data_IF_741674091924
#
_entry.id   IF_741674091924
#
_cell.length_a   1.000
_cell.length_b   1.000
_cell.length_c   1.000
_cell.angle_alpha   90.00
_cell.angle_beta   90.00
_cell.angle_gamma   90.00
#
_symmetry.space_group_name_H-M   'P 1'
#
loop_
_entity.id
_entity.type
_entity.pdbx_description
1 polymer ?
#
# COMPACT_ATOMS: atom_id res chain seq x y z
N UNK A 1 -32.22 -0.05 15.99
CA UNK A 1 -31.37 -0.85 15.01
C UNK A 1 -32.17 -0.30 13.75
N UNK A 2 -31.82 0.47 12.94
CA UNK A 2 -31.67 1.04 11.68
C UNK A 2 -30.73 1.57 11.32
N UNK A 3 -29.95 0.73 10.47
CA UNK A 3 -28.67 1.26 9.72
C UNK A 3 -28.39 0.39 8.30
N UNK A 4 -29.43 0.04 8.12
CA UNK A 4 -29.60 -0.91 6.47
C UNK A 4 -30.13 0.03 5.27
N UNK A 5 -28.96 0.02 4.79
CA UNK A 5 -29.36 0.89 2.97
C UNK A 5 -29.55 2.07 2.21
N UNK A 6 -28.38 2.88 2.89
CA UNK A 6 -28.52 4.24 1.82
C UNK A 6 -27.32 3.94 0.86
N UNK A 7 -27.91 2.76 0.04
CA UNK A 7 -27.15 2.93 -0.94
C UNK A 7 -27.25 3.94 -2.00
N UNK A 8 -26.17 4.87 -1.81
CA UNK A 8 -26.24 5.87 -3.13
C UNK A 8 -26.85 5.58 -4.56
N UNK A 9 -27.47 6.69 -5.11
CA UNK A 9 -28.07 6.38 -6.82
C UNK A 9 -26.84 6.55 -7.36
N UNK A 10 -25.50 6.41 -7.13
CA UNK A 10 -24.70 6.34 -7.70
C UNK A 10 -24.04 4.56 -7.39
N UNK A 11 -24.40 4.33 -6.60
CA UNK A 11 -24.06 2.73 -6.42
C UNK A 11 -24.61 1.84 -7.38
N UNK A 12 -26.12 2.50 -6.95
CA UNK A 12 -27.35 1.81 -7.51
C UNK A 12 -26.85 1.48 -8.51
N UNK A 13 -26.68 2.24 -9.59
CA UNK A 13 -26.26 2.72 -11.06
C UNK A 13 -25.05 1.85 -11.42
N UNK A 14 -24.30 1.84 -10.37
CA UNK A 14 -22.61 1.24 -10.71
C UNK A 14 -23.13 -0.41 -10.69
N UNK A 15 -23.55 -0.69 -9.94
CA UNK A 15 -24.62 -2.29 -9.60
C UNK A 15 -24.96 -2.85 -10.64
N UNK A 16 -25.94 -1.78 -11.65
CA UNK A 16 -26.78 -2.62 -12.47
C UNK A 16 -26.05 -2.30 -13.76
N UNK A 17 -24.79 -1.40 -13.83
CA UNK A 17 -23.85 -1.48 -15.59
C UNK A 17 -23.00 -2.67 -15.00
N UNK A 18 -22.60 -2.78 -13.62
CA UNK A 18 -21.62 -4.41 -13.63
C UNK A 18 -22.51 -5.30 -14.20
N UNK A 19 -23.75 -5.51 -13.54
CA UNK A 19 -24.60 -6.51 -13.73
C UNK A 19 -24.89 -6.70 -15.80
N UNK A 20 -24.88 -6.02 -16.29
CA UNK A 20 -25.34 -5.57 -18.13
C UNK A 20 -23.87 -5.95 -18.49
N UNK A 21 -22.87 -5.76 -17.88
CA UNK A 21 -21.34 -6.07 -17.74
C UNK A 21 -21.20 -7.59 -18.01
N UNK A 22 -21.24 -8.75 -16.95
CA UNK A 22 -21.75 -9.40 -17.08
C UNK A 22 -22.67 -10.31 -17.45
N UNK A 23 -23.51 -9.94 -18.37
CA UNK A 23 -24.62 -10.16 -19.04
C UNK A 23 -24.09 -10.37 -20.45
N UNK A 24 -23.19 -9.85 -20.66
CA UNK A 24 -21.89 -9.70 -21.72
C UNK A 24 -22.20 -8.32 -22.78
N UNK A 25 -22.49 -6.96 -22.10
CA UNK A 25 -22.34 -6.13 -22.60
C UNK A 25 -20.78 -5.29 -23.12
N UNK A 26 -20.26 -4.86 -23.65
CA UNK A 26 -19.02 -4.11 -23.57
C UNK A 26 -18.79 -3.40 -23.13
N UNK A 27 -17.89 -2.94 -22.22
CA UNK A 27 -17.59 -1.30 -21.63
C UNK A 27 -17.67 -0.39 -22.17
N UNK A 28 -17.37 0.06 -23.06
CA UNK A 28 -17.84 0.76 -24.35
C UNK A 28 -19.15 1.07 -24.89
N UNK A 29 -19.56 0.03 -24.84
CA UNK A 29 -21.46 0.17 -25.16
C UNK A 29 -22.44 0.89 -23.82
N UNK A 30 -21.87 0.47 -22.23
CA UNK A 30 -22.20 1.22 -21.63
C UNK A 30 -21.55 2.38 -20.77
N UNK A 31 -20.39 2.94 -21.58
CA UNK A 31 -20.29 4.37 -21.34
C UNK A 31 -21.06 5.02 -22.22
N UNK A 32 -21.43 4.22 -23.60
CA UNK A 32 -22.02 5.31 -24.95
C UNK A 32 -23.89 5.00 -24.18
N UNK A 33 -24.37 4.47 -23.36
CA UNK A 33 -25.54 4.28 -23.23
C UNK A 33 -25.82 5.05 -22.00
N UNK A 34 -25.08 5.21 -21.13
CA UNK A 34 -24.81 5.84 -19.92
C UNK A 34 -24.66 7.22 -19.84
N UNK A 35 -23.52 7.77 -20.46
CA UNK A 35 -23.58 9.14 -20.52
C UNK A 35 -22.73 9.62 -21.77
N UNK A 36 -23.03 9.32 -22.86
CA UNK A 36 -23.11 9.43 -24.10
C UNK A 36 -21.44 9.19 -24.57
N UNK A 37 -21.02 8.87 -24.20
CA UNK A 37 -19.28 8.83 -24.10
C UNK A 37 -18.71 7.82 -24.72
N UNK A 38 -18.25 7.72 -25.95
CA UNK A 38 -17.85 6.77 -26.95
C UNK A 38 -16.30 7.15 -27.32
N UNK A 39 -15.36 8.19 -26.39
CA UNK A 39 -14.02 8.25 -26.64
C UNK A 39 -13.28 7.61 -24.97
N UNK A 40 -13.83 7.27 -24.23
CA UNK A 40 -13.39 6.72 -22.96
C UNK A 40 -12.82 4.81 -23.22
N UNK A 41 -13.06 4.38 -24.06
CA UNK A 41 -13.15 3.18 -24.28
C UNK A 41 -12.95 2.06 -23.61
N UNK A 42 -13.96 2.41 -22.28
CA UNK A 42 -14.53 1.35 -21.19
C UNK A 42 -13.48 1.88 -20.34
N UNK A 43 -12.35 3.06 -20.15
CA UNK A 43 -11.74 3.29 -18.70
C UNK A 43 -13.01 4.08 -17.97
N UNK A 44 -13.84 4.87 -18.23
CA UNK A 44 -15.11 5.73 -17.46
C UNK A 44 -15.35 4.80 -16.85
N UNK A 45 -16.15 3.68 -17.37
CA UNK A 45 -17.05 2.77 -16.22
C UNK A 45 -16.25 1.90 -15.82
N UNK A 46 -14.81 1.79 -16.08
CA UNK A 46 -13.92 0.54 -15.04
C UNK A 46 -13.69 1.37 -14.04
N UNK A 47 -13.11 3.10 -14.13
CA UNK A 47 -13.27 3.70 -12.96
C UNK A 47 -14.39 4.27 -11.89
N UNK A 48 -15.46 4.09 -12.40
CA UNK A 48 -17.32 4.40 -12.01
C UNK A 48 -17.39 3.00 -10.81
N UNK A 49 -17.11 2.20 -11.31
CA UNK A 49 -16.82 0.22 -10.45
C UNK A 49 -15.70 0.67 -9.36
N UNK A 50 -14.81 0.96 -9.94
CA UNK A 50 -13.58 1.11 -8.52
C UNK A 50 -14.26 2.04 -7.51
N UNK A 51 -14.44 3.22 -8.09
CA UNK A 51 -15.10 4.16 -7.10
C UNK A 51 -16.20 3.75 -6.14
N UNK A 52 -17.50 3.28 -6.70
CA UNK A 52 -18.46 2.93 -6.41
C UNK A 52 -18.77 2.11 -5.80
N UNK A 53 -18.16 0.89 -5.91
CA UNK A 53 -18.18 -0.61 -5.55
C UNK A 53 -16.97 -1.46 -5.39
N UNK A 54 -15.88 -0.76 -5.61
CA UNK A 54 -14.55 -1.38 -4.82
C UNK A 54 -13.68 -2.06 -6.46
N UNK A 55 -14.47 -2.37 -7.05
CA UNK A 55 -14.11 -3.50 -8.52
C UNK A 55 -13.38 -3.11 -9.41
N UNK A 56 -12.09 -3.72 -9.48
CA UNK A 56 -11.41 -3.55 -10.50
C UNK A 56 -11.97 -4.71 -11.39
N UNK A 57 -12.31 -4.38 -12.74
CA UNK A 57 -12.00 -5.06 -13.83
C UNK A 57 -11.29 -5.00 -14.68
N UNK A 58 -10.00 -5.05 -14.81
CA UNK A 58 -8.86 -4.90 -15.57
C UNK A 58 -8.14 -5.94 -15.59
N UNK A 59 -7.98 -6.88 -16.34
CA UNK A 59 -7.19 -8.17 -17.10
C UNK A 59 -5.59 -7.13 -16.04
N UNK A 60 -4.45 -7.86 -15.38
CA UNK A 60 -3.60 -7.80 -15.24
C UNK A 60 -2.73 -7.54 -16.52
N UNK A 61 -2.07 -6.88 -16.59
CA UNK A 61 -0.70 -6.92 -17.73
C UNK A 61 0.04 -8.16 -18.14
N UNK A 62 0.08 -8.85 -19.38
CA UNK A 62 1.19 -9.88 -18.99
C UNK A 62 2.46 -10.05 -18.39
N UNK A 63 3.09 -8.52 -18.56
CA UNK A 63 4.02 -8.51 -17.86
C UNK A 63 4.01 -8.00 -16.23
N UNK A 64 2.76 -7.74 -15.96
CA UNK A 64 2.22 -8.16 -13.90
C UNK A 64 2.55 -9.33 -13.68
N UNK A 65 1.55 -9.98 -14.49
CA UNK A 65 1.34 -11.77 -14.39
C UNK A 65 2.48 -12.26 -14.03
N UNK A 66 3.77 -11.91 -15.07
CA UNK A 66 5.06 -12.13 -15.21
C UNK A 66 5.73 -12.18 -13.78
N UNK A 67 5.90 -11.19 -13.76
CA UNK A 67 6.35 -10.11 -12.40
C UNK A 67 5.95 -11.04 -11.27
N UNK A 68 4.22 -11.04 -10.61
CA UNK A 68 4.14 -11.74 -9.99
C UNK A 68 4.32 -12.92 -9.49
N UNK A 69 4.57 -13.67 -10.57
CA UNK A 69 4.99 -15.06 -10.64
C UNK A 69 6.30 -15.38 -10.01
N UNK A 70 6.91 -14.44 -10.94
CA UNK A 70 8.12 -14.20 -10.37
C UNK A 70 8.79 -13.75 -8.80
N UNK A 71 7.94 -12.92 -8.77
CA UNK A 71 7.78 -12.45 -7.31
C UNK A 71 7.83 -13.21 -6.07
N UNK A 72 6.45 -13.97 -6.47
CA UNK A 72 6.15 -15.24 -5.66
C UNK A 72 6.80 -16.42 -5.74
N UNK A 73 7.73 -16.76 -6.40
CA UNK A 73 8.96 -18.15 -6.72
C UNK A 73 10.22 -17.15 -5.65
N UNK A 74 10.60 -16.49 -6.14
CA UNK A 74 11.40 -15.47 -5.25
C UNK A 74 11.22 -15.19 -3.94
N UNK A 75 10.13 -15.30 -3.19
CA UNK A 75 9.46 -15.45 -2.70
C UNK A 75 9.89 -16.84 -1.85
N UNK A 76 8.83 -17.82 -2.31
CA UNK A 76 9.88 -19.30 -2.00
C UNK A 76 10.84 -19.49 -1.61
N UNK A 77 11.64 -19.47 -2.51
CA UNK A 77 12.82 -19.32 -2.44
C UNK A 77 13.59 -18.52 -1.70
N UNK A 78 13.27 -17.94 -0.63
CA UNK A 78 12.97 -16.86 0.76
C UNK A 78 14.41 -15.68 -0.02
N UNK A 79 14.28 -15.62 -1.29
CA UNK A 79 14.58 -14.09 -1.68
C UNK A 79 14.05 -13.19 -2.13
N UNK A 80 14.11 -11.86 -1.00
CA UNK A 80 13.44 -10.35 -1.55
C UNK A 80 14.21 -9.91 -2.24
N UNK A 81 13.27 -9.68 -3.44
CA UNK A 81 14.07 -8.91 -4.75
C UNK A 81 14.11 -7.27 -4.52
N UNK A 82 15.11 -6.71 -4.50
CA UNK A 82 15.38 -5.78 -4.12
C UNK A 82 15.23 -4.34 -5.32
N UNK A 83 13.67 -4.51 -5.61
CA UNK A 83 13.58 -3.46 -6.67
C UNK A 83 13.36 -2.12 -6.08
N UNK A 84 14.08 -1.65 -6.59
CA UNK A 84 13.86 0.04 -6.23
C UNK A 84 12.49 0.56 -6.73
N UNK A 85 11.29 0.53 -5.51
CA UNK A 85 10.51 1.52 -5.95
C UNK A 85 9.99 1.45 -4.31
N UNK A 86 10.15 2.64 -3.43
CA UNK A 86 9.00 4.03 -3.35
C UNK A 86 7.94 3.23 -2.57
N UNK A 87 7.56 3.19 -1.01
CA UNK A 87 6.53 2.93 -0.73
C UNK A 87 6.72 1.42 0.20
N UNK A 88 7.69 1.44 1.02
CA UNK A 88 7.68 1.03 2.33
C UNK A 88 6.28 0.52 2.46
N UNK A 89 5.99 -0.83 2.73
CA UNK A 89 4.82 -1.31 3.28
C UNK A 89 5.31 -1.21 4.61
N UNK A 90 4.36 -0.38 5.60
CA UNK A 90 4.29 0.11 6.88
C UNK A 90 4.20 -1.21 7.81
N UNK A 91 3.60 -2.33 7.21
CA UNK A 91 4.21 -3.67 8.60
C UNK A 91 5.22 -4.24 8.36
N UNK A 92 6.08 -4.01 7.52
CA UNK A 92 7.56 -4.04 7.53
C UNK A 92 8.28 -3.01 8.60
N UNK A 93 7.87 -2.10 8.65
CA UNK A 93 8.51 -1.08 9.59
C UNK A 93 8.13 -0.83 11.10
N UNK A 94 6.60 -1.65 10.93
CA UNK A 94 6.40 -2.06 12.37
C UNK A 94 7.28 -3.16 13.23
N UNK A 95 7.02 -4.22 11.82
CA UNK A 95 8.01 -5.49 12.43
C UNK A 95 9.17 -5.46 12.69
N UNK A 96 10.04 -4.26 12.42
CA UNK A 96 11.28 -3.68 12.17
C UNK A 96 10.93 -2.99 13.81
N UNK A 97 10.46 -1.93 13.86
CA UNK A 97 10.01 -1.47 14.89
C UNK A 97 10.15 -2.10 16.75
N UNK A 98 9.10 -3.42 16.30
CA UNK A 98 8.97 -4.60 17.63
C UNK A 98 10.33 -5.47 17.27
N UNK A 99 10.58 -5.79 16.62
CA UNK A 99 11.97 -6.67 16.33
C UNK A 99 13.04 -6.01 17.40
N UNK A 100 13.39 -4.85 16.67
CA UNK A 100 14.34 -3.79 17.19
C UNK A 100 14.32 -3.68 19.25
N UNK A 101 13.08 -3.14 19.23
CA UNK A 101 12.72 -3.11 20.98
C UNK A 101 12.67 -4.29 21.63
N UNK A 102 12.18 -5.46 21.10
CA UNK A 102 12.99 -6.82 21.87
C UNK A 102 13.79 -7.07 21.77
N UNK A 103 14.99 -6.78 20.91
CA UNK A 103 16.59 -7.21 20.97
C UNK A 103 16.79 -5.95 21.66
N UNK A 104 16.65 -5.05 21.83
CA UNK A 104 17.20 -3.74 22.82
C UNK A 104 16.87 -4.31 24.30
N UNK A 105 15.64 -4.77 24.46
CA UNK A 105 15.34 -5.51 26.17
C UNK A 105 16.21 -6.57 26.22
N UNK A 106 16.52 -7.70 25.42
CA UNK A 106 16.87 -8.68 25.55
C UNK A 106 18.43 -8.25 26.11
N UNK A 107 19.08 -7.28 25.21
CA UNK A 107 20.69 -6.88 25.09
C UNK A 107 20.99 -5.71 26.64
N UNK A 108 20.29 -5.67 26.89
CA UNK A 108 19.97 -4.71 28.38
C UNK A 108 19.61 -5.72 29.29
N UNK A 109 18.73 -6.77 29.27
CA UNK A 109 18.47 -7.35 30.07
C UNK A 109 19.96 -8.77 30.72
N UNK A 110 20.65 -8.97 29.50
CA UNK A 110 21.80 -9.48 29.28
C UNK A 110 22.98 -9.71 30.44
N UNK A 111 23.35 -10.07 31.29
CA UNK A 111 24.16 -9.55 32.57
C UNK A 111 25.81 -10.18 31.49
N UNK A 112 25.72 -10.76 31.02
CA UNK A 112 27.13 -10.92 29.79
C UNK A 112 27.73 -10.10 29.21
N UNK A 113 26.75 -9.07 28.67
CA UNK A 113 25.99 -7.99 27.70
C UNK A 113 27.72 -7.38 28.63
N UNK A 114 28.43 -6.33 27.64
CA UNK A 114 29.02 -5.06 28.13
C UNK A 114 28.59 -4.10 27.76
N UNK A 115 27.76 -3.52 26.98
CA UNK A 115 27.33 -2.44 26.30
C UNK A 115 25.68 -2.48 26.49
N UNK A 116 25.22 -2.57 27.35
CA UNK A 116 24.08 -3.20 27.60
C UNK A 116 23.06 -1.47 27.37
N UNK A 117 23.68 -0.29 27.82
CA UNK A 117 22.68 0.84 27.68
C UNK A 117 23.25 1.40 26.63
N UNK A 118 24.16 0.85 25.82
CA UNK A 118 24.85 1.85 24.64
C UNK A 118 23.85 0.88 23.34
N UNK A 119 23.69 -0.43 23.30
CA UNK A 119 23.28 -1.46 22.42
C UNK A 119 21.41 -0.90 22.93
N UNK A 120 21.29 -1.22 24.03
CA UNK A 120 19.97 -0.94 24.34
C UNK A 120 19.72 0.64 23.69
N UNK A 121 20.06 1.87 23.68
CA UNK A 121 19.63 2.97 23.26
C UNK A 121 19.82 2.76 21.80
N UNK A 122 20.61 2.81 21.30
CA UNK A 122 20.95 2.05 19.44
C UNK A 122 19.64 1.53 19.21
N UNK A 123 19.28 0.32 19.96
CA UNK A 123 18.42 -0.48 19.30
C UNK A 123 16.83 0.31 19.74
N UNK A 124 16.45 0.88 20.71
CA UNK A 124 15.40 1.83 20.88
C UNK A 124 15.46 3.25 19.93
N UNK A 125 16.44 3.91 19.56
CA UNK A 125 16.31 4.89 18.84
C UNK A 125 15.87 4.05 17.16
N UNK A 126 16.44 3.17 16.92
CA UNK A 126 16.06 2.25 15.80
C UNK A 126 14.16 1.85 15.74
N UNK A 127 13.84 1.44 17.09
CA UNK A 127 12.75 1.62 17.22
C UNK A 127 11.67 2.18 16.82
N UNK A 128 12.01 3.42 17.41
CA UNK A 128 11.28 4.87 17.50
C UNK A 128 11.13 5.25 16.08
N UNK A 129 12.08 5.45 15.80
CA UNK A 129 12.28 5.88 14.51
C UNK A 129 11.69 5.13 12.90
N UNK A 130 11.70 4.04 13.39
CA UNK A 130 11.13 2.72 12.37
C UNK A 130 9.50 3.26 12.43
N UNK A 131 8.78 2.89 13.73
CA UNK A 131 7.79 2.98 13.70
C UNK A 131 7.25 4.92 13.44
N UNK A 132 8.13 5.40 13.74
CA UNK A 132 7.48 7.20 13.35
C UNK A 132 7.15 6.94 11.49
N UNK A 133 8.51 6.18 11.10
CA UNK A 133 8.25 6.50 9.21
C UNK A 133 7.18 5.83 8.89
N UNK A 134 6.65 4.28 9.94
CA UNK A 134 5.53 3.58 9.55
C UNK A 134 4.24 4.70 9.69
N UNK A 135 4.12 5.75 10.26
CA UNK A 135 3.24 6.29 11.41
C UNK A 135 3.02 7.25 9.61
N UNK A 136 3.96 7.57 9.62
CA UNK A 136 4.17 8.86 8.25
C UNK A 136 3.87 8.57 6.89
N UNK A 137 4.40 6.91 6.75
CA UNK A 137 3.58 6.40 5.42
C UNK A 137 2.07 5.78 5.33
N UNK A 138 1.40 5.28 6.57
CA UNK A 138 -0.15 5.46 6.76
C UNK A 138 -0.87 6.63 6.80
N UNK A 139 -0.05 7.75 6.75
CA UNK A 139 -0.73 9.59 6.58
C UNK A 139 -0.55 9.73 5.39
N UNK A 140 0.32 9.37 4.19
CA UNK A 140 0.84 9.57 3.17
C UNK A 140 1.91 11.05 3.25
N UNK A 141 2.62 10.87 4.68
CA UNK A 141 3.38 11.86 4.39
C UNK A 141 5.10 11.68 4.14
N UNK A 142 5.68 12.14 3.57
CA UNK A 142 6.94 11.84 2.98
C UNK A 142 7.97 12.54 4.54
N UNK A 143 8.31 10.94 4.98
CA UNK A 143 9.13 11.06 6.38
C UNK A 143 10.67 12.26 5.48
N UNK A 144 10.90 12.24 4.03
CA UNK A 144 12.04 12.99 4.06
C UNK A 144 12.06 14.32 3.43
N UNK A 145 12.50 15.20 3.96
CA UNK A 145 12.50 17.07 2.97
C UNK A 145 13.54 16.61 2.01
N UNK A 146 13.14 16.99 1.22
CA UNK A 146 13.95 17.19 -0.19
C UNK A 146 13.97 18.37 -0.46
N UNK A 147 15.37 19.00 -0.08
CA UNK A 147 16.22 20.09 0.04
C UNK A 147 16.26 20.32 -1.55
N UNK A 148 16.59 21.28 -1.95
CA UNK A 148 17.04 21.97 -3.55
C UNK A 148 17.77 21.47 -4.20
N UNK A 149 18.69 20.82 -3.84
CA UNK A 149 20.50 19.85 -3.86
C UNK A 149 19.85 18.73 -4.20
N UNK A 150 18.44 17.93 -3.69
CA UNK A 150 18.74 16.44 -4.17
C UNK A 150 19.01 15.70 -2.87
N UNK A 151 19.70 16.68 -1.55
CA UNK A 151 20.01 15.59 -0.73
C UNK A 151 18.94 15.22 0.21
N UNK A 152 18.50 13.91 0.78
CA UNK A 152 17.62 13.80 1.25
C UNK A 152 17.93 13.38 2.75
N UNK A 153 17.53 14.02 3.55
CA UNK A 153 17.76 14.18 4.98
C UNK A 153 16.45 14.09 6.00
N UNK A 154 16.53 13.58 6.71
CA UNK A 154 15.51 13.15 7.99
C UNK A 154 14.91 14.32 8.70
N UNK A 155 13.35 14.71 8.23
CA UNK A 155 13.10 15.46 9.20
C UNK A 155 13.42 15.60 10.46
N UNK A 156 13.49 15.90 11.65
CA UNK A 156 13.78 16.17 12.74
C UNK A 156 15.38 16.25 13.31
N UNK A 157 16.19 16.36 13.04
CA UNK A 157 18.08 16.64 13.07
C UNK A 157 17.65 17.83 14.55
N UNK A 158 17.92 16.72 15.65
CA UNK A 158 18.80 17.87 16.64
C UNK A 158 19.71 17.89 16.90
#
# INVERSE_FOLDING_TARGET
MDDLTNVTVDQQLAAHLYDRYKAGESKSQLEISEWGDATSHGARVTRFWIQELGIDTRSPSKLATERNALETQLFENGIVPNVRRAILDHEYLVLRARQSAIKAVKDYNDPTSQLRTESFIVGMTIAWSSLFQAIMEVQGRDPYYSGSEGNRLLEGGI
#
